data_IF_017455007441
#
_entry.id   IF_017455007441
#
_cell.length_a   1.000
_cell.length_b   1.000
_cell.length_c   1.000
_cell.angle_alpha   90.00
_cell.angle_beta   90.00
_cell.angle_gamma   90.00
#
_symmetry.space_group_name_H-M   'P 1'
#
loop_
_entity.id
_entity.type
_entity.pdbx_description
1 polymer ?
#
# COMPACT_ATOMS: atom_id res chain seq x y z
N UNK A 1 -11.49 -0.29 20.57
CA UNK A 1 -10.76 -0.75 19.07
C UNK A 1 -9.55 0.26 19.81
N UNK A 2 -8.08 -0.36 18.76
CA UNK A 2 -7.12 0.69 18.99
C UNK A 2 -7.07 1.35 17.72
N UNK A 3 -6.79 2.65 18.37
CA UNK A 3 -6.83 3.84 17.38
C UNK A 3 -5.47 3.94 16.54
N UNK A 4 -5.37 4.25 15.40
CA UNK A 4 -4.26 4.07 14.67
C UNK A 4 -3.91 5.46 14.78
N UNK A 5 -2.28 5.60 16.10
CA UNK A 5 -1.82 6.99 15.68
C UNK A 5 -1.14 7.64 14.69
N UNK A 6 -1.46 8.64 14.23
CA UNK A 6 -0.78 9.59 13.00
C UNK A 6 0.90 9.87 13.43
N UNK A 7 1.23 9.39 14.58
CA UNK A 7 2.72 9.80 14.83
C UNK A 7 3.75 8.90 14.99
N UNK A 8 4.86 9.09 14.29
CA UNK A 8 5.78 8.34 14.24
C UNK A 8 6.21 7.71 14.84
N UNK A 9 5.93 8.13 16.10
CA UNK A 9 6.16 7.13 17.11
C UNK A 9 5.88 5.68 16.97
N UNK A 10 5.28 5.01 16.15
CA UNK A 10 4.79 3.64 15.85
C UNK A 10 5.06 2.98 15.08
N UNK A 11 5.88 3.44 14.32
CA UNK A 11 6.55 3.06 12.88
C UNK A 11 7.44 1.60 13.20
N UNK A 12 8.54 2.20 14.04
CA UNK A 12 9.18 1.18 14.82
C UNK A 12 8.68 -0.03 15.71
N UNK A 13 7.87 0.17 16.75
CA UNK A 13 7.24 -0.88 16.96
C UNK A 13 6.89 -1.92 16.43
N UNK A 14 5.60 -1.13 15.12
CA UNK A 14 4.65 -1.84 14.17
C UNK A 14 5.89 -2.58 13.19
N UNK A 15 7.00 -2.24 12.62
CA UNK A 15 7.81 -2.59 12.19
C UNK A 15 8.40 -3.91 13.11
N UNK A 16 8.99 -4.02 14.29
CA UNK A 16 9.43 -4.86 14.86
C UNK A 16 7.90 -6.25 15.16
N UNK A 17 6.58 -5.44 15.54
CA UNK A 17 5.76 -6.60 15.34
C UNK A 17 5.27 -7.65 14.57
N UNK A 18 5.44 -6.85 13.32
CA UNK A 18 5.53 -7.32 11.78
C UNK A 18 6.53 -7.97 11.92
N UNK A 19 7.73 -8.25 11.72
CA UNK A 19 8.95 -9.07 11.99
C UNK A 19 8.78 -10.31 12.79
N UNK A 20 8.27 -9.80 13.78
CA UNK A 20 7.97 -11.37 15.23
C UNK A 20 6.77 -11.99 14.48
N UNK A 21 5.37 -11.00 14.12
CA UNK A 21 4.44 -11.84 13.46
C UNK A 21 4.80 -12.79 12.62
N UNK A 22 5.19 -12.53 11.52
CA UNK A 22 5.82 -12.94 10.62
C UNK A 22 6.56 -14.13 10.92
N UNK A 23 7.39 -13.94 11.76
CA UNK A 23 8.51 -14.62 12.39
C UNK A 23 7.62 -16.13 12.63
N UNK A 24 6.73 -15.77 13.80
CA UNK A 24 5.99 -16.79 14.93
C UNK A 24 4.99 -17.45 13.55
N UNK A 25 4.38 -17.08 12.61
CA UNK A 25 3.62 -17.88 11.67
C UNK A 25 4.64 -18.14 11.01
N UNK A 26 6.01 -17.94 10.40
CA UNK A 26 6.27 -18.81 9.68
C UNK A 26 6.76 -20.29 10.27
N UNK A 27 6.82 -20.46 11.75
CA UNK A 27 7.21 -21.40 12.91
C UNK A 27 6.27 -22.31 13.28
N UNK A 28 4.78 -21.87 12.95
CA UNK A 28 3.68 -22.25 13.75
C UNK A 28 3.37 -21.99 14.52
N UNK A 29 3.96 -20.76 15.57
CA UNK A 29 3.59 -20.52 16.73
C UNK A 29 2.54 -19.48 16.62
N UNK A 30 1.28 -19.47 16.61
CA UNK A 30 0.52 -18.67 16.19
C UNK A 30 0.22 -18.39 17.88
N UNK A 31 0.55 -18.88 18.96
CA UNK A 31 0.00 -18.01 20.21
C UNK A 31 0.72 -16.67 20.53
N UNK A 32 1.88 -16.93 19.51
CA UNK A 32 3.00 -14.98 19.68
C UNK A 32 2.48 -14.54 18.42
N UNK A 33 1.79 -15.40 17.48
CA UNK A 33 0.69 -13.76 16.33
C UNK A 33 -0.35 -13.42 17.31
N UNK A 34 -0.95 -13.96 17.99
CA UNK A 34 -2.17 -13.73 18.75
C UNK A 34 -1.95 -12.39 19.98
N UNK A 35 -0.92 -12.80 20.57
CA UNK A 35 -0.19 -11.49 21.40
C UNK A 35 0.29 -10.25 21.04
N UNK A 36 -0.27 -10.26 19.15
CA UNK A 36 0.32 -8.96 18.78
C UNK A 36 -1.06 -8.68 18.05
N UNK A 37 -1.99 -9.31 17.68
CA UNK A 37 -3.09 -8.95 16.46
C UNK A 37 -4.51 -9.06 17.58
N UNK A 38 -3.88 -9.68 19.04
CA UNK A 38 -5.40 -9.73 19.67
C UNK A 38 -5.95 -11.04 19.29
N UNK A 39 -7.27 -10.88 19.94
CA UNK A 39 -8.44 -12.20 19.45
C UNK A 39 -9.28 -11.21 19.01
N UNK A 40 -10.41 -12.29 18.11
CA UNK A 40 -11.41 -11.31 16.83
C UNK A 40 -12.35 -10.50 17.95
N UNK A 41 -12.50 -11.20 19.20
CA UNK A 41 -13.64 -10.37 19.96
C UNK A 41 -12.83 -9.32 20.70
N UNK A 42 -11.32 -9.42 20.74
CA UNK A 42 -10.65 -8.14 21.71
C UNK A 42 -9.54 -8.45 20.46
N UNK A 43 -9.66 -7.35 19.42
CA UNK A 43 -8.58 -7.14 18.69
C UNK A 43 -7.75 -5.88 19.21
N UNK A 44 -6.05 -6.28 19.16
CA UNK A 44 -5.05 -5.28 19.58
C UNK A 44 -4.75 -4.82 18.61
N UNK A 45 -3.82 -5.08 17.20
CA UNK A 45 -3.85 -4.64 15.78
C UNK A 45 -3.86 -4.98 14.38
N UNK A 46 -5.63 -5.36 14.78
CA UNK A 46 -6.10 -5.71 13.42
C UNK A 46 -5.72 -4.94 12.00
N UNK A 47 -5.36 -4.25 11.71
CA UNK A 47 -4.60 -3.76 10.91
C UNK A 47 -3.64 -4.23 10.16
N UNK A 48 -2.94 -4.97 11.50
CA UNK A 48 -1.19 -5.68 10.26
C UNK A 48 -1.99 -7.25 9.83
N UNK A 49 -3.03 -7.23 9.75
CA UNK A 49 -3.66 -8.89 9.46
C UNK A 49 -3.39 -8.98 7.79
N UNK A 50 -3.46 -8.15 7.06
CA UNK A 50 -3.49 -8.31 5.73
C UNK A 50 -2.23 -7.79 5.04
N UNK A 51 -1.22 -7.11 5.72
CA UNK A 51 0.19 -6.94 5.73
C UNK A 51 1.00 -7.98 5.25
N UNK A 52 1.75 -8.13 3.57
CA UNK A 52 2.64 -8.48 3.01
C UNK A 52 4.01 -7.98 3.39
N UNK A 53 4.65 -7.80 4.17
CA UNK A 53 5.69 -7.23 4.14
C UNK A 53 6.89 -7.56 3.02
N UNK A 54 7.76 -6.53 3.26
CA UNK A 54 9.04 -6.11 2.31
C UNK A 54 9.65 -7.44 1.77
N UNK A 55 10.21 -8.77 2.79
CA UNK A 55 10.99 -9.83 2.58
C UNK A 55 9.57 -11.10 2.78
N UNK A 56 8.71 -10.63 2.51
CA UNK A 56 7.90 -11.96 2.32
C UNK A 56 6.62 -12.23 1.30
N UNK A 57 6.13 -12.97 0.23
CA UNK A 57 5.16 -13.39 -0.38
C UNK A 57 4.01 -13.71 -0.09
N UNK A 58 3.59 -14.26 0.98
CA UNK A 58 2.58 -14.60 1.56
C UNK A 58 2.28 -13.21 2.71
N UNK A 59 0.42 -13.09 3.05
CA UNK A 59 0.33 -12.54 4.03
C UNK A 59 0.17 -13.75 5.74
N UNK A 60 -0.33 -13.25 6.54
CA UNK A 60 -0.83 -14.45 7.74
C UNK A 60 -1.85 -15.70 7.48
N UNK A 61 -3.01 -15.01 6.08
CA UNK A 61 -3.79 -16.40 6.08
C UNK A 61 -3.42 -17.27 4.90
N UNK A 62 -2.11 -16.95 4.37
CA UNK A 62 -1.73 -17.92 3.24
C UNK A 62 -0.21 -18.36 4.19
N UNK A 63 -0.27 -17.94 5.07
CA UNK A 63 0.87 -18.76 6.38
C UNK A 63 0.34 -19.45 6.72
N UNK A 64 -1.06 -19.63 7.39
CA UNK A 64 -1.60 -20.26 7.71
C UNK A 64 -2.23 -21.49 6.63
N UNK A 65 -2.32 -21.14 5.84
CA UNK A 65 -2.82 -22.91 4.86
C UNK A 65 -1.65 -23.35 4.78
N UNK A 66 -0.12 -22.93 4.52
CA UNK A 66 1.13 -23.58 4.49
C UNK A 66 0.92 -24.60 5.44
N UNK A 67 0.48 -24.37 6.48
CA UNK A 67 0.69 -25.37 7.53
C UNK A 67 0.15 -25.89 8.30
N UNK A 68 -1.59 -25.90 7.08
CA UNK A 68 -2.46 -26.81 6.62
C UNK A 68 -3.39 -26.80 8.36
N UNK A 69 -3.53 -25.64 8.49
CA UNK A 69 -3.86 -25.37 10.18
C UNK A 69 -5.43 -24.69 10.26
N UNK A 70 -6.58 -25.18 10.09
CA UNK A 70 -7.72 -24.93 10.11
C UNK A 70 -8.08 -24.47 11.02
N UNK A 71 -7.38 -24.54 12.17
CA UNK A 71 -7.88 -23.35 13.66
C UNK A 71 -7.69 -22.16 13.68
N UNK A 72 -6.31 -21.94 12.90
CA UNK A 72 -5.67 -20.85 12.97
C UNK A 72 -6.54 -19.79 11.87
N UNK A 73 -6.95 -20.72 10.75
CA UNK A 73 -7.64 -19.87 9.62
C UNK A 73 -8.92 -19.48 10.38
N UNK A 74 -9.74 -20.25 10.69
CA UNK A 74 -10.99 -19.91 11.44
C UNK A 74 -10.64 -18.75 12.15
N UNK A 75 -9.89 -18.60 12.81
CA UNK A 75 -9.82 -17.40 13.60
C UNK A 75 -9.15 -16.63 13.12
N UNK A 76 -8.63 -16.55 12.02
CA UNK A 76 -8.21 -15.29 10.98
C UNK A 76 -9.00 -14.51 10.39
N UNK A 77 -10.22 -15.38 9.68
CA UNK A 77 -10.99 -14.82 9.14
C UNK A 77 -12.40 -14.49 9.95
N UNK A 78 -12.35 -15.00 11.19
CA UNK A 78 -13.22 -13.65 12.48
C UNK A 78 -12.57 -12.77 12.26
N UNK A 79 -11.45 -11.95 12.32
CA UNK A 79 -11.22 -10.63 12.44
C UNK A 79 -11.78 -9.79 11.37
N UNK A 80 -12.92 -8.65 11.87
CA UNK A 80 -13.45 -8.31 10.24
C UNK A 80 -12.42 -7.55 9.60
N UNK A 81 -11.00 -7.65 9.81
CA UNK A 81 -9.85 -6.41 9.18
C UNK A 81 -9.77 -7.81 7.83
N UNK A 82 -10.15 -8.92 8.26
CA UNK A 82 -9.29 -10.31 7.60
C UNK A 82 -9.89 -10.58 6.01
N UNK A 83 -8.77 -9.69 4.76
CA UNK A 83 -9.13 -10.17 3.64
C UNK A 83 -8.67 -11.73 3.28
N UNK A 84 -9.88 -12.54 2.83
CA UNK A 84 -9.87 -13.66 2.69
C UNK A 84 -8.97 -13.39 0.80
N UNK A 85 -9.33 -12.36 0.24
CA UNK A 85 -9.30 -12.36 -1.20
C UNK A 85 -7.72 -11.86 -1.45
N UNK A 86 -7.04 -11.62 -0.41
CA UNK A 86 -5.76 -11.13 -0.37
C UNK A 86 -4.84 -12.36 -1.19
N UNK A 87 -4.15 -11.57 -2.49
CA UNK A 87 -3.57 -11.88 -3.10
C UNK A 87 -1.78 -12.17 -2.96
N UNK A 88 -1.04 -13.46 -3.02
CA UNK A 88 0.55 -13.57 -2.84
C UNK A 88 1.05 -12.37 -4.04
N UNK A 89 2.09 -12.16 -3.44
CA UNK A 89 3.40 -11.60 -4.36
C UNK A 89 3.68 -12.43 -4.86
N UNK A 90 4.40 -11.66 -6.52
CA UNK A 90 5.01 -12.85 -7.50
C UNK A 90 5.96 -13.88 -6.36
N UNK A 91 6.25 -14.86 -6.88
CA UNK A 91 7.34 -16.02 -6.94
C UNK A 91 6.64 -17.32 -6.73
N UNK A 92 7.64 -18.04 -6.66
CA UNK A 92 7.82 -20.08 -6.51
C UNK A 92 7.97 -20.30 -5.19
N UNK A 93 6.97 -21.05 -4.57
CA UNK A 93 7.46 -21.90 -3.16
C UNK A 93 7.45 -22.96 -3.73
N UNK A 94 7.56 -23.67 -2.40
CA UNK A 94 8.80 -25.40 -2.60
C UNK A 94 7.84 -26.22 -3.54
N UNK A 95 6.22 -26.20 -3.21
CA UNK A 95 4.95 -26.43 -3.63
C UNK A 95 4.70 -25.49 -5.16
N UNK A 96 5.72 -24.79 -5.78
CA UNK A 96 4.88 -24.28 -6.57
C UNK A 96 4.62 -22.94 -7.06
N UNK A 97 4.24 -22.17 -7.85
CA UNK A 97 4.34 -20.70 -7.94
C UNK A 97 3.07 -20.62 -7.10
N UNK A 98 3.06 -19.63 -6.61
CA UNK A 98 1.72 -18.80 -5.40
C UNK A 98 1.50 -17.61 -5.70
N UNK A 99 2.01 -17.10 -6.82
CA UNK A 99 2.04 -15.46 -7.18
C UNK A 99 0.65 -15.06 -7.43
N UNK A 100 -0.26 -14.13 -7.12
CA UNK A 100 -1.60 -13.64 -7.39
C UNK A 100 -2.40 -14.93 -6.73
N UNK A 101 -2.13 -15.99 -6.51
CA UNK A 101 -3.18 -16.86 -5.62
C UNK A 101 -3.24 -15.94 -4.34
N UNK A 102 -4.95 -16.50 -4.06
CA UNK A 102 -5.64 -15.93 -2.72
C UNK A 102 -4.93 -17.24 -1.85
N UNK A 103 -5.48 -17.44 -0.40
CA UNK A 103 -5.76 -18.34 0.22
C UNK A 103 -6.42 -19.56 0.01
N UNK A 104 -7.25 -19.08 -0.35
CA UNK A 104 -8.27 -20.62 -0.94
C UNK A 104 -7.73 -21.28 -1.83
N UNK A 105 -7.26 -20.28 -2.89
CA UNK A 105 -6.84 -21.04 -4.17
C UNK A 105 -5.01 -21.88 -3.90
N UNK A 106 -4.39 -21.07 -3.10
CA UNK A 106 -3.39 -21.95 -2.10
C UNK A 106 -3.54 -23.24 -1.49
N UNK A 107 -4.71 -23.29 -0.91
CA UNK A 107 -5.23 -24.63 -0.16
C UNK A 107 -5.49 -25.35 -1.24
N UNK A 108 -6.22 -25.22 -2.21
CA UNK A 108 -6.24 -26.29 -3.70
C UNK A 108 -5.19 -27.03 -4.17
N UNK A 109 -3.99 -25.37 -4.43
CA UNK A 109 -3.09 -26.33 -5.29
C UNK A 109 -2.18 -27.38 -4.15
N UNK A 110 -2.08 -26.78 -3.29
CA UNK A 110 -1.88 -27.84 -1.76
C UNK A 110 -2.58 -29.30 -1.58
N UNK A 111 -4.00 -29.48 -2.05
CA UNK A 111 -4.71 -30.39 -1.60
C UNK A 111 -5.70 -30.34 -0.31
N UNK A 112 -5.29 -29.44 0.16
CA UNK A 112 -5.86 -28.95 1.54
C UNK A 112 -7.64 -28.64 1.15
N UNK A 113 -7.88 -29.97 1.27
CA UNK A 113 -9.96 -29.24 0.86
C UNK A 113 -10.41 -28.96 1.64
N UNK A 114 -10.19 -29.31 3.34
CA UNK A 114 -10.92 -28.97 4.34
C UNK A 114 -10.71 -27.51 4.61
N UNK A 115 -9.04 -27.25 4.43
CA UNK A 115 -8.64 -25.50 4.60
C UNK A 115 -9.78 -25.02 3.66
N UNK A 116 -9.69 -24.95 2.35
CA UNK A 116 -10.18 -24.02 0.86
C UNK A 116 -11.42 -24.05 1.40
N UNK A 117 -12.65 -25.43 1.73
CA UNK A 117 -13.73 -25.17 2.16
C UNK A 117 -14.26 -24.56 3.45
N UNK A 118 -13.20 -24.12 3.89
CA UNK A 118 -13.13 -23.13 5.26
C UNK A 118 -13.58 -21.63 4.95
N UNK A 119 -12.22 -21.38 4.07
CA UNK A 119 -12.07 -20.07 3.35
C UNK A 119 -13.44 -19.55 2.24
N UNK A 120 -13.73 -20.34 1.56
CA UNK A 120 -14.86 -20.82 0.39
C UNK A 120 -16.31 -20.04 1.36
N UNK A 121 -16.16 -20.87 2.37
CA UNK A 121 -17.26 -21.16 2.53
C UNK A 121 -17.89 -19.47 3.84
N UNK A 122 -16.47 -18.48 3.92
CA UNK A 122 -16.47 -17.96 4.62
C UNK A 122 -17.33 -16.65 4.38
N UNK A 123 -18.20 -15.99 4.69
CA UNK A 123 -19.03 -14.67 4.27
C UNK A 123 -18.52 -13.82 4.95
N UNK A 124 -17.78 -12.59 4.75
CA UNK A 124 -16.93 -11.47 5.13
C UNK A 124 -18.43 -10.80 5.71
N UNK A 125 -18.02 -10.30 7.12
CA UNK A 125 -19.46 -8.95 7.54
C UNK A 125 -19.44 -8.29 6.52
N UNK A 126 -20.38 -8.04 5.60
CA UNK A 126 -20.09 -6.81 4.56
C UNK A 126 -20.18 -5.60 5.38
N UNK A 127 -19.12 -4.89 4.99
CA UNK A 127 -19.47 -3.34 5.11
C UNK A 127 -19.99 -2.80 3.81
N UNK A 128 -20.93 -2.02 3.78
CA UNK A 128 -21.52 -1.05 3.18
C UNK A 128 -20.64 0.39 3.55
N UNK A 129 -19.07 0.17 2.97
CA UNK A 129 -18.77 1.86 3.25
C UNK A 129 -18.45 2.81 2.44
N UNK A 130 -19.90 3.68 3.08
CA UNK A 130 -20.55 4.95 2.48
C UNK A 130 -19.33 5.66 2.61
N UNK A 131 -18.14 5.83 1.82
CA UNK A 131 -16.99 6.58 1.94
C UNK A 131 -17.52 8.12 0.90
N UNK A 132 -17.31 8.72 2.18
CA UNK A 132 -17.36 10.29 1.54
C UNK A 132 -16.73 10.72 0.66
N UNK A 133 -16.97 11.00 -0.43
CA UNK A 133 -16.51 11.65 -1.61
C UNK A 133 -15.95 12.82 -1.54
N UNK A 134 -16.81 13.67 -1.09
CA UNK A 134 -16.28 15.03 -0.37
C UNK A 134 -15.43 15.13 1.00
N UNK A 135 -14.79 16.10 0.87
CA UNK A 135 -13.87 16.38 2.58
C UNK A 135 -14.15 17.69 2.76
N UNK A 136 -14.63 18.60 3.50
CA UNK A 136 -14.29 20.02 3.97
C UNK A 136 -12.46 20.20 4.30
N UNK A 137 -11.82 21.06 4.13
CA UNK A 137 -10.31 20.93 4.06
C UNK A 137 -10.03 21.38 5.90
N UNK A 138 -11.17 21.64 6.41
CA UNK A 138 -11.74 22.78 8.07
C UNK A 138 -11.37 21.36 9.08
N UNK A 139 -11.84 20.73 8.43
CA UNK A 139 -11.78 19.44 9.39
C UNK A 139 -10.23 19.13 10.28
N UNK A 140 -9.76 19.33 11.73
CA UNK A 140 -8.88 19.02 12.37
C UNK A 140 -8.21 17.47 12.22
N UNK A 141 -8.47 16.84 11.31
CA UNK A 141 -8.17 15.17 11.45
C UNK A 141 -7.13 15.54 10.80
N UNK A 142 -5.93 15.94 11.09
CA UNK A 142 -4.46 16.08 10.90
C UNK A 142 -3.59 14.68 11.21
N UNK A 143 -4.27 14.07 12.09
CA UNK A 143 -3.73 13.04 13.51
C UNK A 143 -4.50 11.44 12.76
N UNK A 144 -4.74 11.61 11.67
CA UNK A 144 -5.55 10.44 10.66
C UNK A 144 -5.11 10.00 9.38
N UNK A 145 -4.30 10.92 8.88
CA UNK A 145 -4.59 11.17 7.11
C UNK A 145 -3.69 10.45 6.90
N UNK A 146 -2.54 9.99 7.73
CA UNK A 146 -1.05 8.97 7.42
C UNK A 146 -1.31 7.53 7.77
N UNK A 147 -2.26 6.76 8.03
CA UNK A 147 -2.47 5.67 8.38
C UNK A 147 -1.89 4.66 7.75
N UNK A 148 -1.81 4.85 6.03
CA UNK A 148 -1.38 3.74 5.40
C UNK A 148 0.29 4.23 4.96
N UNK A 149 1.00 5.38 5.10
CA UNK A 149 1.99 6.03 5.30
C UNK A 149 2.97 5.05 6.29
N UNK A 150 2.42 5.40 7.04
CA UNK A 150 2.93 4.62 8.56
C UNK A 150 3.14 3.24 8.24
N UNK A 151 2.01 2.65 8.05
CA UNK A 151 1.83 0.41 7.77
C UNK A 151 2.87 0.88 6.80
N UNK A 152 2.69 1.29 5.79
CA UNK A 152 3.49 1.04 4.73
C UNK A 152 5.65 1.23 4.82
N UNK A 153 5.73 2.12 5.97
CA UNK A 153 6.96 2.32 6.08
C UNK A 153 7.54 1.24 7.57
N UNK A 154 6.21 0.92 7.95
CA UNK A 154 6.57 0.23 8.77
C UNK A 154 7.00 -1.92 8.51
N UNK A 155 6.32 -1.88 6.98
CA UNK A 155 6.05 -2.98 6.74
C UNK A 155 7.19 -3.30 5.86
N UNK A 156 7.89 -2.23 4.82
CA UNK A 156 9.17 -1.68 4.11
C UNK A 156 10.04 -0.88 4.49
N UNK A 157 10.26 -0.62 6.11
CA UNK A 157 11.19 -0.05 6.46
C UNK A 157 12.69 -0.06 6.07
N UNK A 158 13.22 -1.78 5.82
CA UNK A 158 14.63 -1.28 5.18
C UNK A 158 14.61 -1.16 3.71
N UNK A 159 13.68 -1.07 3.02
CA UNK A 159 13.82 -0.42 1.64
C UNK A 159 13.57 0.85 1.44
N UNK A 160 12.79 1.71 2.54
CA UNK A 160 12.51 3.09 2.41
C UNK A 160 13.44 4.06 3.77
N UNK A 161 13.23 3.33 4.73
CA UNK A 161 14.31 4.15 5.46
C UNK A 161 14.82 3.21 6.67
N UNK A 162 15.78 2.90 6.00
CA UNK A 162 16.24 1.71 7.59
C UNK A 162 17.32 2.35 8.57
N UNK A 163 17.07 3.54 8.68
CA UNK A 163 17.53 4.45 9.57
C UNK A 163 16.78 4.14 10.75
N UNK A 164 17.20 4.27 11.85
CA UNK A 164 15.92 4.43 13.08
C UNK A 164 15.60 6.05 12.49
N UNK A 165 14.13 5.50 13.20
CA UNK A 165 12.65 6.79 13.09
C UNK A 165 12.93 7.46 14.43
N UNK A 166 12.74 8.78 14.44
CA UNK A 166 12.82 9.42 15.55
C UNK A 166 11.24 9.60 15.68
N UNK A 167 10.64 9.49 17.14
CA UNK A 167 9.50 9.29 17.06
C UNK A 167 9.11 10.80 17.18
N UNK A 168 9.81 11.95 17.16
CA UNK A 168 9.72 13.32 17.97
C UNK A 168 9.37 13.97 16.32
N UNK A 169 9.88 13.58 15.34
CA UNK A 169 10.19 14.45 13.96
C UNK A 169 8.27 14.74 13.92
N UNK A 170 8.31 15.12 13.22
CA UNK A 170 7.11 15.32 11.94
C UNK A 170 6.65 14.56 11.01
N UNK A 171 6.09 14.12 10.41
CA UNK A 171 5.52 13.12 9.04
C UNK A 171 6.03 13.78 7.93
N UNK A 172 6.35 15.07 7.48
CA UNK A 172 6.76 15.80 6.82
C UNK A 172 8.14 15.96 6.91
N UNK A 173 9.08 15.90 7.99
CA UNK A 173 10.68 15.55 8.26
C UNK A 173 10.87 14.42 8.18
N UNK A 174 10.08 13.04 8.10
CA UNK A 174 9.92 11.79 7.41
C UNK A 174 10.11 11.39 6.76
N UNK A 175 9.19 12.18 5.67
CA UNK A 175 9.50 11.38 4.60
C UNK A 175 9.88 12.00 3.31
N UNK A 176 10.60 13.73 3.88
CA UNK A 176 12.05 14.24 3.47
C UNK A 176 13.13 13.50 3.39
N UNK A 177 13.51 12.87 4.79
CA UNK A 177 14.28 11.90 5.27
C UNK A 177 14.42 10.13 4.15
N UNK A 178 12.79 10.07 4.06
CA UNK A 178 12.86 8.78 2.90
C UNK A 178 13.44 9.38 2.02
N UNK A 179 12.71 10.47 1.02
CA UNK A 179 12.95 10.35 -0.19
C UNK A 179 14.74 11.14 -0.55
N UNK A 180 15.37 11.43 0.71
CA UNK A 180 16.38 11.71 0.39
C UNK A 180 17.60 10.54 0.51
N UNK A 181 17.13 9.21 1.01
CA UNK A 181 17.08 8.01 1.55
C UNK A 181 17.38 7.21 -0.38
N UNK A 182 16.25 7.24 -0.92
CA UNK A 182 15.58 6.64 -1.97
C UNK A 182 16.60 7.67 -3.22
N UNK A 183 16.70 8.55 -3.10
CA UNK A 183 17.17 9.64 -4.23
C UNK A 183 18.87 8.97 -4.30
N UNK A 184 19.50 8.88 -3.22
CA UNK A 184 20.78 8.94 -3.04
C UNK A 184 21.35 7.44 -3.21
N UNK A 185 22.24 7.66 -4.16
CA UNK A 185 23.21 6.25 -5.11
C UNK A 185 22.39 5.59 -5.95
N UNK A 186 22.36 4.00 -5.09
CA UNK A 186 21.18 2.98 -5.94
C UNK A 186 20.30 2.88 -5.01
N UNK A 187 19.65 3.30 -4.05
CA UNK A 187 18.89 2.93 -3.21
C UNK A 187 17.37 2.55 -3.70
N UNK A 188 16.97 3.58 -4.66
CA UNK A 188 16.21 3.56 -5.90
C UNK A 188 15.58 2.20 -6.47
N UNK A 189 16.93 1.19 -6.97
CA UNK A 189 16.72 -0.30 -7.08
C UNK A 189 16.02 -0.96 -6.28
N UNK A 190 16.27 -0.92 -5.15
CA UNK A 190 15.51 -1.71 -4.04
C UNK A 190 14.37 -1.25 -3.48
N UNK A 191 13.87 -0.08 -3.44
CA UNK A 191 12.82 0.43 -3.65
C UNK A 191 11.82 0.31 -5.02
N UNK A 192 12.56 0.73 -6.27
CA UNK A 192 11.84 -0.27 -7.43
C UNK A 192 11.42 -1.57 -7.40
N UNK A 193 12.25 -2.31 -6.97
CA UNK A 193 11.91 -3.70 -6.95
C UNK A 193 10.48 -4.21 -5.48
N UNK A 194 10.62 -3.45 -4.42
CA UNK A 194 9.96 -3.57 -3.80
C UNK A 194 8.58 -2.99 -3.82
N UNK A 195 8.37 -1.75 -4.69
CA UNK A 195 6.78 -1.10 -5.05
C UNK A 195 6.05 -2.22 -6.45
N UNK A 196 7.16 -2.67 -7.15
CA UNK A 196 6.74 -3.33 -8.29
C UNK A 196 6.16 -4.94 -7.48
N UNK A 197 7.06 -5.25 -6.40
CA UNK A 197 6.80 -6.61 -5.82
C UNK A 197 5.35 -6.33 -5.08
N UNK A 198 5.18 -5.33 -4.83
CA UNK A 198 3.63 -4.94 -3.84
C UNK A 198 2.73 -4.99 -4.90
N UNK A 199 3.05 -4.14 -5.71
CA UNK A 199 1.86 -3.48 -6.90
C UNK A 199 1.42 -5.10 -7.33
N UNK A 200 1.91 -6.00 -7.92
CA UNK A 200 1.76 -7.30 -8.09
C UNK A 200 0.47 -8.13 -7.58
N UNK A 201 0.11 -7.59 -6.18
CA UNK A 201 -1.11 -8.53 -5.80
C UNK A 201 -2.19 -7.17 -6.00
N UNK A 202 -2.30 -6.41 -6.68
CA UNK A 202 -3.07 -5.35 -6.90
C UNK A 202 -3.51 -5.02 -8.23
N UNK A 203 -1.72 -4.87 -9.06
CA UNK A 203 -2.01 -4.74 -10.56
C UNK A 203 -0.73 -5.09 -11.00
N UNK A 204 -1.20 -6.61 -11.55
CA UNK A 204 0.37 -6.99 -12.34
C UNK A 204 0.94 -6.43 -13.75
N UNK A 205 -0.11 -5.67 -14.62
CA UNK A 205 0.83 -4.86 -15.75
C UNK A 205 1.44 -3.75 -14.62
N UNK A 206 1.24 -3.03 -13.96
CA UNK A 206 1.92 -1.72 -13.58
C UNK A 206 2.80 -2.29 -12.45
N UNK A 207 3.27 -3.59 -12.20
CA UNK A 207 4.23 -4.21 -11.44
C UNK A 207 5.20 -4.55 -12.51
N UNK A 208 4.70 -4.84 -13.59
CA UNK A 208 5.68 -5.70 -14.75
C UNK A 208 6.34 -3.89 -15.53
N UNK A 209 5.60 -3.14 -15.44
CA UNK A 209 5.86 -1.23 -16.05
C UNK A 209 7.04 -1.04 -14.82
N UNK A 210 7.09 -1.33 -13.98
CA UNK A 210 7.91 -0.51 -13.05
C UNK A 210 8.83 -1.54 -12.08
N UNK A 211 8.89 -2.76 -12.77
CA UNK A 211 9.89 -3.50 -12.35
C UNK A 211 11.09 -3.37 -13.49
N UNK A 212 10.72 -2.93 -14.73
CA UNK A 212 11.17 -2.87 -15.93
C UNK A 212 12.56 -1.91 -15.86
N UNK A 213 11.97 -0.45 -14.84
CA UNK A 213 13.19 0.60 -14.61
C UNK A 213 14.57 0.23 -14.97
N UNK A 214 15.21 0.68 -15.43
CA UNK A 214 16.90 0.59 -15.84
C UNK A 214 17.44 1.71 -15.16
N UNK A 215 16.90 2.76 -14.92
CA UNK A 215 17.71 4.13 -14.80
C UNK A 215 16.68 4.77 -13.16
N UNK A 216 17.03 5.98 -12.49
CA UNK A 216 16.42 6.42 -11.42
C UNK A 216 14.92 7.31 -12.49
N UNK A 217 15.69 8.50 -13.25
CA UNK A 217 14.76 9.11 -14.27
C UNK A 217 13.66 8.03 -14.32
N UNK A 218 13.68 6.92 -15.62
CA UNK A 218 12.43 6.02 -15.93
C UNK A 218 11.85 5.84 -14.64
N UNK A 219 12.14 5.42 -14.06
CA UNK A 219 11.38 4.60 -12.45
C UNK A 219 10.71 6.15 -11.98
N UNK A 220 10.96 7.07 -11.68
CA UNK A 220 10.41 8.56 -11.57
C UNK A 220 9.50 8.43 -12.66
N UNK A 221 9.38 8.84 -13.49
CA UNK A 221 8.83 8.81 -15.19
C UNK A 221 7.96 7.63 -14.83
N UNK A 222 7.62 6.51 -14.46
CA UNK A 222 6.83 5.53 -14.88
C UNK A 222 5.88 5.21 -13.18
N UNK A 223 6.63 5.54 -11.89
CA UNK A 223 5.75 6.34 -11.03
C UNK A 223 4.22 7.32 -11.62
N UNK A 224 4.75 7.99 -12.51
CA UNK A 224 3.67 9.23 -12.42
C UNK A 224 2.85 8.73 -13.64
N UNK A 225 3.30 7.74 -14.82
CA UNK A 225 2.66 7.54 -15.82
C UNK A 225 2.05 6.37 -15.58
N UNK A 226 2.04 5.53 -14.51
CA UNK A 226 1.18 4.34 -14.30
C UNK A 226 -0.06 4.84 -13.28
N UNK A 227 0.03 6.00 -12.78
CA UNK A 227 -1.17 6.44 -11.80
C UNK A 227 -2.00 7.24 -13.03
N UNK A 228 -1.67 7.81 -14.10
CA UNK A 228 -2.93 8.52 -14.98
C UNK A 228 -3.17 7.60 -16.37
N UNK A 229 -2.48 6.22 -16.16
CA UNK A 229 -2.50 5.00 -16.90
C UNK A 229 -4.38 4.59 -16.60
N UNK A 230 -5.20 5.29 -17.49
CA UNK A 230 -6.77 4.50 -17.03
C UNK A 230 -6.88 3.65 -17.20
N UNK A 231 -5.99 2.25 -17.83
CA UNK A 231 -6.15 1.03 -18.40
C UNK A 231 -6.17 0.13 -17.00
N UNK A 232 -5.47 0.56 -16.14
CA UNK A 232 -5.03 -0.02 -14.90
C UNK A 232 -5.88 0.35 -13.89
N UNK A 233 -6.81 1.47 -13.54
CA UNK A 233 -7.80 1.90 -12.83
C UNK A 233 -7.10 2.17 -11.85
N UNK A 234 -5.56 1.98 -11.45
CA UNK A 234 -4.53 2.69 -10.19
C UNK A 234 -5.29 3.84 -9.80
N UNK A 235 -5.25 4.96 -10.56
CA UNK A 235 -6.15 5.90 -9.73
C UNK A 235 -7.41 5.73 -9.23
N UNK A 236 -8.26 5.29 -9.46
CA UNK A 236 -9.58 4.95 -8.47
C UNK A 236 -9.14 4.12 -7.01
N UNK A 237 -8.15 2.73 -7.27
CA UNK A 237 -7.81 2.10 -6.10
C UNK A 237 -6.91 3.09 -5.34
N UNK A 238 -5.83 3.96 -6.09
CA UNK A 238 -5.32 4.64 -4.90
C UNK A 238 -5.94 5.95 -4.09
N UNK A 239 -7.28 5.95 -4.81
CA UNK A 239 -7.93 7.69 -4.44
C UNK A 239 -8.97 7.39 -3.18
N UNK A 240 -9.53 5.40 -3.90
CA UNK A 240 -10.16 4.93 -2.87
C UNK A 240 -9.42 4.71 -1.56
N UNK A 241 -8.04 3.69 -1.60
CA UNK A 241 -7.66 3.57 -0.14
C UNK A 241 -7.25 4.81 0.42
N UNK A 242 -7.18 6.05 -0.33
CA UNK A 242 -6.45 7.64 0.28
C UNK A 242 -7.91 8.20 0.69
N UNK A 243 -9.00 7.78 0.60
CA UNK A 243 -10.12 8.52 0.91
C UNK A 243 -10.18 7.37 2.15
N UNK A 244 -10.69 5.74 2.17
CA UNK A 244 -10.82 4.97 3.46
C UNK A 244 -9.73 5.79 4.92
N UNK A 245 -8.71 6.33 4.47
CA UNK A 245 -7.41 6.36 5.19
C UNK A 245 -8.49 7.26 6.44
N UNK A 246 -8.91 8.29 5.69
CA UNK A 246 -9.59 9.24 6.67
C UNK A 246 -10.89 8.89 7.00
N UNK A 247 -11.29 7.71 6.90
CA UNK A 247 -12.73 6.97 7.74
C UNK A 247 -11.83 6.89 9.21
N UNK A 248 -13.06 7.77 9.93
CA UNK A 248 -12.59 7.25 11.41
C UNK A 248 -12.48 5.44 11.67
N UNK A 249 -11.67 4.93 12.73
CA UNK A 249 -11.32 3.91 12.52
C UNK A 249 -10.64 3.24 11.82
N UNK A 250 -10.29 3.54 10.49
CA UNK A 250 -9.47 2.60 9.65
C UNK A 250 -8.97 1.24 9.28
N UNK A 251 -9.45 0.72 8.53
CA UNK A 251 -9.66 -0.96 8.44
C UNK A 251 -9.10 -1.05 7.03
N UNK A 252 -7.69 -1.04 6.83
CA UNK A 252 -7.29 -1.47 5.11
C UNK A 252 -7.28 -2.58 4.87
N UNK A 253 -8.07 -2.58 3.34
CA UNK A 253 -7.87 -3.68 2.67
C UNK A 253 -6.57 -4.58 2.26
N UNK A 254 -6.82 -5.29 2.21
CA UNK A 254 -5.54 -5.83 1.32
C UNK A 254 -4.75 -5.21 0.08
N UNK A 255 -5.78 -4.64 -0.40
CA UNK A 255 -5.44 -4.20 -1.66
C UNK A 255 -4.60 -2.63 -1.52
N UNK A 256 -5.71 -2.01 -0.64
CA UNK A 256 -4.59 -0.55 0.21
C UNK A 256 -3.58 -0.91 0.82
N UNK A 257 -3.38 -1.69 1.21
CA UNK A 257 -1.95 -2.39 1.81
C UNK A 257 -0.65 -2.92 1.03
N UNK A 258 -1.53 -3.48 -0.43
CA UNK A 258 -0.78 -3.65 -1.31
C UNK A 258 0.08 -2.35 -2.12
N UNK A 259 -1.26 -1.49 -2.50
CA UNK A 259 -1.01 0.21 -2.96
C UNK A 259 -0.29 0.82 -2.01
N UNK A 260 0.27 0.69 -0.87
CA UNK A 260 0.99 1.76 0.16
C UNK A 260 2.42 1.85 -0.50
N UNK A 261 3.24 1.35 -0.46
CA UNK A 261 4.42 1.57 -1.46
C UNK A 261 4.74 2.18 -2.69
N UNK A 262 3.42 1.93 -3.91
CA UNK A 262 3.48 2.73 -4.98
C UNK A 262 2.68 3.92 -4.27
N UNK A 263 1.63 3.71 -3.37
CA UNK A 263 1.10 5.17 -2.67
C UNK A 263 2.02 6.03 -2.28
N UNK A 264 2.95 6.02 -1.41
CA UNK A 264 4.32 6.19 -0.73
C UNK A 264 4.82 7.36 -1.50
N UNK A 265 5.56 6.39 -2.69
CA UNK A 265 6.21 6.58 -3.49
C UNK A 265 5.91 7.86 -4.62
N UNK A 266 4.41 7.57 -4.96
CA UNK A 266 4.28 8.68 -5.75
C UNK A 266 3.64 9.90 -4.76
N UNK A 267 3.27 10.00 -4.11
CA UNK A 267 3.72 11.14 -2.64
C UNK A 267 4.72 11.89 -2.34
N UNK A 268 6.20 10.83 -2.44
CA UNK A 268 6.95 11.64 -2.49
C UNK A 268 7.53 12.62 -3.62
N UNK A 269 7.34 11.84 -5.01
CA UNK A 269 7.24 12.78 -5.96
C UNK A 269 6.91 14.14 -5.90
N UNK A 270 5.56 14.05 -5.42
CA UNK A 270 4.75 14.94 -5.91
C UNK A 270 5.31 16.46 -4.84
N UNK A 271 5.56 15.79 -2.94
CA UNK A 271 6.16 16.63 -2.16
C UNK A 271 7.08 16.92 -2.36
N UNK A 272 8.39 16.46 -2.80
CA UNK A 272 9.73 16.33 -3.19
C UNK A 272 10.39 17.26 -4.98
N UNK A 273 8.55 17.08 -5.28
CA UNK A 273 8.39 17.78 -7.06
C UNK A 273 9.84 18.57 -7.30
N UNK A 274 9.89 20.09 -6.17
CA UNK A 274 10.98 20.69 -6.81
C UNK A 274 11.96 20.74 -6.61
N UNK A 275 12.50 19.72 -5.70
CA UNK A 275 14.11 19.13 -5.60
C UNK A 275 14.59 18.27 -7.01
N UNK A 276 13.61 17.83 -7.75
CA UNK A 276 13.96 16.95 -8.70
C UNK A 276 14.44 17.75 -9.85
N UNK A 277 16.11 17.62 -10.18
CA UNK A 277 16.75 18.29 -11.18
C UNK A 277 16.31 18.37 -12.51
N UNK A 278 15.25 19.25 -12.40
CA UNK A 278 15.08 19.57 -13.86
C UNK A 278 13.30 19.93 -13.86
N UNK A 279 13.23 21.10 -14.77
CA UNK A 279 11.89 21.62 -14.83
C UNK A 279 10.69 20.34 -15.71
N UNK A 280 10.60 19.23 -14.94
CA UNK A 280 9.76 18.32 -15.67
C UNK A 280 7.66 19.08 -15.10
N UNK A 281 7.82 18.94 -16.33
CA UNK A 281 6.17 19.89 -16.51
C UNK A 281 5.82 18.04 -16.00
N UNK A 282 5.10 18.03 -14.67
CA UNK A 282 4.54 16.95 -14.48
C UNK A 282 3.27 16.48 -15.55
N UNK A 283 2.81 17.25 -16.21
CA UNK A 283 2.10 17.02 -18.01
C UNK A 283 2.50 16.47 -18.98
N UNK A 284 3.92 16.44 -19.10
CA UNK A 284 4.84 15.70 -20.27
C UNK A 284 5.17 14.08 -19.85
N UNK A 285 4.83 13.80 -18.26
CA UNK A 285 4.45 12.41 -17.54
C UNK A 285 3.16 12.14 -17.43
N UNK A 286 2.10 13.09 -18.44
CA UNK A 286 0.85 12.49 -17.83
C UNK A 286 -0.10 11.89 -18.83
N UNK A 287 -0.36 10.88 -19.10
CA UNK A 287 -0.80 10.35 -20.34
C UNK A 287 -2.46 10.53 -19.87
N UNK A 288 -2.89 12.13 -19.92
CA UNK A 288 -4.95 12.17 -19.90
C UNK A 288 -5.59 12.36 -20.47
N UNK A 289 -6.62 11.33 -20.41
CA UNK A 289 -7.58 11.50 -21.33
C UNK A 289 -8.62 12.64 -20.35
N UNK A 290 -9.42 13.48 -21.34
CA UNK A 290 -10.48 14.32 -20.14
C UNK A 290 -11.67 13.67 -19.81
N UNK A 291 -11.96 12.98 -18.90
CA UNK A 291 -13.25 12.73 -17.99
C UNK A 291 -12.86 13.53 -16.58
N UNK A 292 -13.30 14.13 -16.10
CA UNK A 292 -13.48 14.67 -15.06
C UNK A 292 -12.90 13.71 -13.46
N UNK A 293 -11.81 14.01 -13.13
CA UNK A 293 -10.52 13.82 -12.08
C UNK A 293 -10.29 14.66 -10.70
N UNK A 294 -10.96 14.78 -10.00
CA UNK A 294 -10.31 14.70 -8.24
C UNK A 294 -8.96 14.61 -8.20
N UNK A 295 -8.01 15.52 -8.16
CA UNK A 295 -6.77 14.80 -7.91
C UNK A 295 -6.25 14.38 -6.52
N UNK A 296 -5.28 13.93 -6.45
CA UNK A 296 -5.32 13.12 -4.73
C UNK A 296 -4.68 14.15 -3.58
N UNK A 297 -5.26 13.90 -2.59
CA UNK A 297 -4.09 14.57 -1.25
C UNK A 297 -4.35 16.29 -1.43
N UNK A 298 -5.27 16.82 -2.03
CA UNK A 298 -5.49 18.22 -1.90
C UNK A 298 -4.38 19.10 -2.58
N UNK A 299 -3.57 18.23 -3.60
CA UNK A 299 -2.83 19.02 -4.53
C UNK A 299 -3.73 19.79 -5.31
N UNK A 300 -3.22 21.11 -5.57
CA UNK A 300 -4.34 22.07 -6.57
C UNK A 300 -3.13 22.09 -7.71
N UNK A 301 -4.06 21.76 -9.13
CA UNK A 301 -3.68 21.84 -10.80
C UNK A 301 -4.46 23.35 -11.38
N UNK A 302 -3.88 24.16 -11.70
CA UNK A 302 -4.12 25.08 -12.34
C UNK A 302 -4.08 24.49 -14.46
N UNK A 303 -4.97 24.15 -14.63
CA UNK A 303 -5.10 23.98 -16.10
C UNK A 303 -4.51 25.28 -16.83
N UNK A 304 -3.45 24.63 -17.35
CA UNK A 304 -2.47 25.89 -17.95
C UNK A 304 -3.07 25.59 -19.78
N UNK A 305 -3.18 25.07 -19.67
CA UNK A 305 -3.99 24.62 -21.76
C UNK A 305 -4.76 23.38 -21.77
N UNK A 306 -5.44 23.63 -22.78
CA UNK A 306 -6.30 22.41 -23.44
C UNK A 306 -5.80 22.54 -25.00
N UNK A 307 -5.42 21.30 -25.23
CA UNK A 307 -4.82 20.72 -27.02
C UNK A 307 -5.43 19.71 -27.60
N UNK A 308 -5.02 19.37 -28.48
CA UNK A 308 -5.60 17.81 -29.05
C UNK A 308 -4.52 17.42 -29.69
N UNK A 309 -4.15 16.20 -29.27
CA UNK A 309 -2.75 15.79 -30.18
C UNK A 309 -3.50 14.46 -30.55
N UNK A 310 -3.43 14.35 -31.92
CA UNK A 310 -3.67 13.05 -32.56
C UNK A 310 -5.29 12.86 -32.45
N UNK A 311 -5.54 13.72 -32.49
CA UNK A 311 -7.08 13.45 -31.96
C UNK A 311 -7.76 13.33 -30.21
N UNK A 312 -6.79 13.39 -29.93
CA UNK A 312 -7.33 12.52 -28.03
C UNK A 312 -6.84 13.96 -27.48
N UNK A 313 -7.87 14.47 -26.81
CA UNK A 313 -7.89 15.69 -25.96
C UNK A 313 -6.54 15.35 -25.16
N UNK A 314 -6.14 16.43 -25.10
CA UNK A 314 -4.54 16.40 -23.82
C UNK A 314 -4.74 17.86 -22.91
N UNK A 315 -4.31 17.86 -21.96
CA UNK A 315 -4.78 18.98 -20.34
C UNK A 315 -3.10 19.20 -20.44
N UNK A 316 -3.05 20.56 -19.99
CA UNK A 316 -1.33 21.04 -19.36
C UNK A 316 -1.97 21.00 -18.36
N UNK A 317 -1.04 21.01 -17.41
CA UNK A 317 -1.81 21.58 -15.57
C UNK A 317 -0.30 21.43 -14.94
N UNK A 318 -0.59 23.03 -14.45
CA UNK A 318 0.49 23.70 -13.60
C UNK A 318 0.21 23.23 -11.64
N UNK A 319 1.17 22.18 -11.53
CA UNK A 319 0.58 22.25 -10.19
C UNK A 319 0.59 23.79 -9.29
N UNK A 320 -0.28 23.93 -8.30
CA UNK A 320 -0.54 25.38 -7.56
C UNK A 320 0.37 24.76 -6.56
N UNK A 321 0.36 24.06 -5.44
CA UNK A 321 0.34 23.28 -4.03
C UNK A 321 0.47 22.21 -3.66
N UNK A 322 1.31 21.70 -2.85
CA UNK A 322 1.09 20.62 -2.35
C UNK A 322 0.74 20.82 -0.51
N UNK A 323 0.09 19.67 0.12
CA UNK A 323 -0.01 19.80 1.47
C UNK A 323 1.55 20.22 2.45
N UNK A 324 2.00 21.38 3.71
CA UNK A 324 2.80 21.67 3.93
C UNK A 324 3.80 22.75 3.54
N UNK A 325 3.44 23.59 1.93
CA UNK A 325 4.63 24.46 1.51
C UNK A 325 3.62 26.00 2.20
N UNK A 326 3.77 26.07 3.47
CA UNK A 326 4.24 27.50 3.91
C UNK A 326 5.60 27.46 4.26
#
# INVERSE_FOLDING_TARGET
MGAISSSTRSIEQDHKDIQSMFLAAKMGKWPDVWRILGTPGRPLKPYLINIIPEDRRWGLLQQAVWWNNSSAIKTLIQFQTCDKDLKAKDGISEKGPTGGHTAQQIAELFGYLEVSNIIKNHIPSQREENIDTYYDGNSSIENEEYGLFRITLAAYKRAFHPSHVDKTKQLSVLLNDVFKHVDTGNNWMAVRDKVAQALFSSCEEASKVVSQCTTKSDFYKRIVNVYTDETTQLYTNMNTALRRQRDTGFKPTANDLALGPYILMFHLLLFCWRDLWQPLNIEDYACYTEKERVYPAGAQFLIKRRSTKDGVPTIHLKLLACLGSE
#
